data_IF_047968222079
#
_entry.id   IF_047968222079
#
_cell.length_a   1.000
_cell.length_b   1.000
_cell.length_c   1.000
_cell.angle_alpha   90.00
_cell.angle_beta   90.00
_cell.angle_gamma   90.00
#
_symmetry.space_group_name_H-M   'P 1'
#
loop_
_entity.id
_entity.type
_entity.pdbx_description
1 polymer ?
#
# COMPACT_ATOMS: atom_id res chain seq x y z
N UNK A 1 -24.67 -13.72 -17.83
CA UNK A 1 -23.34 -13.55 -17.96
C UNK A 1 -22.53 -12.76 -18.49
N UNK A 2 -23.29 -11.29 -18.85
CA UNK A 2 -22.74 -10.33 -19.76
C UNK A 2 -22.52 -8.96 -18.33
N UNK A 3 -23.01 -8.88 -17.48
CA UNK A 3 -23.24 -7.70 -16.82
C UNK A 3 -21.96 -7.80 -15.62
N UNK A 4 -21.12 -8.77 -15.29
CA UNK A 4 -20.22 -8.16 -14.97
C UNK A 4 -18.63 -7.94 -15.15
N UNK A 5 -18.76 -7.88 -16.29
CA UNK A 5 -18.03 -7.77 -17.65
C UNK A 5 -17.89 -5.79 -17.61
N UNK A 6 -19.15 -5.48 -17.93
CA UNK A 6 -19.17 -4.11 -18.20
C UNK A 6 -19.57 -2.99 -16.92
N UNK A 7 -18.91 -3.84 -15.59
CA UNK A 7 -18.92 -2.92 -14.41
C UNK A 7 -16.93 -2.76 -14.28
N UNK A 8 -16.49 -4.10 -14.67
CA UNK A 8 -14.73 -3.81 -14.95
C UNK A 8 -14.64 -2.45 -15.66
N UNK A 9 -15.47 -2.31 -17.11
CA UNK A 9 -15.28 -1.29 -17.80
C UNK A 9 -15.16 -0.17 -17.82
N UNK A 10 -16.22 0.39 -16.19
CA UNK A 10 -16.83 1.30 -16.06
C UNK A 10 -16.20 1.96 -15.40
N UNK A 11 -15.25 1.30 -13.91
CA UNK A 11 -14.38 1.38 -12.83
C UNK A 11 -12.83 1.50 -13.67
N UNK A 12 -12.48 1.32 -14.78
CA UNK A 12 -11.65 1.98 -15.55
C UNK A 12 -11.46 3.12 -16.75
N UNK A 13 -12.60 3.55 -16.40
CA UNK A 13 -13.13 4.72 -17.79
C UNK A 13 -13.11 5.67 -16.48
N UNK A 14 -13.19 5.99 -15.52
CA UNK A 14 -12.91 6.55 -14.32
C UNK A 14 -12.01 7.09 -13.74
N UNK A 15 -10.58 6.26 -14.02
CA UNK A 15 -9.30 6.24 -13.24
C UNK A 15 -8.24 7.74 -14.42
N UNK A 16 -9.13 8.79 -13.90
CA UNK A 16 -8.15 9.84 -14.62
C UNK A 16 -6.54 10.41 -13.61
N UNK A 17 -6.73 9.44 -12.33
CA UNK A 17 -5.38 9.47 -11.93
C UNK A 17 -4.53 8.05 -11.78
N UNK A 18 -3.52 8.54 -11.45
CA UNK A 18 -2.43 7.46 -10.94
C UNK A 18 -3.12 6.50 -10.23
N UNK A 19 -3.76 6.47 -9.54
CA UNK A 19 -4.37 5.67 -8.65
C UNK A 19 -4.87 4.31 -8.79
N UNK A 20 -4.16 2.91 -8.14
CA UNK A 20 -4.84 1.89 -8.40
C UNK A 20 -5.53 0.91 -7.38
N UNK A 21 -6.38 0.41 -7.61
CA UNK A 21 -6.95 -0.13 -6.65
C UNK A 21 -6.76 -1.72 -6.43
N UNK A 22 -6.04 -1.85 -5.19
CA UNK A 22 -5.78 -3.19 -4.24
C UNK A 22 -6.82 -4.50 -4.03
N UNK A 23 -7.30 -3.51 -3.33
CA UNK A 23 -8.62 -4.39 -2.59
C UNK A 23 -9.52 -2.87 -2.98
N UNK A 24 -10.82 -3.41 -1.76
CA UNK A 24 -11.59 -2.77 -1.71
C UNK A 24 -11.42 -1.06 -0.88
N UNK A 25 -10.75 -1.36 -0.37
CA UNK A 25 -10.25 -0.41 0.73
C UNK A 25 -8.48 -0.06 0.60
N UNK A 26 -7.80 -0.49 -0.23
CA UNK A 26 -6.22 -0.27 -0.26
C UNK A 26 -6.16 0.07 -1.58
N UNK A 27 -5.62 1.07 -1.65
CA UNK A 27 -4.68 1.82 -2.80
C UNK A 27 -3.22 2.15 -2.97
N UNK A 28 -3.06 1.84 -4.50
CA UNK A 28 -1.67 2.28 -4.53
C UNK A 28 -1.96 3.78 -5.35
N UNK A 29 -0.78 4.68 -5.26
CA UNK A 29 -0.72 5.62 -5.86
C UNK A 29 0.69 6.36 -6.07
N UNK A 30 0.43 7.62 -6.67
CA UNK A 30 2.22 8.18 -6.92
C UNK A 30 1.98 10.09 -5.91
N UNK A 31 3.33 10.42 -6.40
CA UNK A 31 3.09 11.48 -5.36
C UNK A 31 2.22 12.34 -5.95
N UNK A 32 1.69 12.91 -6.64
CA UNK A 32 0.31 13.71 -7.54
C UNK A 32 -0.65 13.69 -6.66
N UNK A 33 -1.35 12.44 -6.21
CA UNK A 33 -2.38 12.60 -5.65
C UNK A 33 -2.36 12.82 -4.07
N UNK A 34 -0.95 12.92 -3.51
CA UNK A 34 -0.69 13.14 -1.40
C UNK A 34 -1.27 14.83 -1.43
N UNK A 35 -1.33 15.49 -2.59
CA UNK A 35 -1.47 17.11 -2.81
C UNK A 35 -3.37 17.08 -3.21
N UNK A 36 -3.87 16.00 -3.44
CA UNK A 36 -5.03 16.29 -4.45
C UNK A 36 -6.11 14.92 -4.63
N UNK A 37 -5.64 13.98 -3.25
CA UNK A 37 -6.19 12.81 -3.34
C UNK A 37 -7.60 12.63 -3.79
N UNK A 38 -8.31 11.98 -4.35
CA UNK A 38 -9.45 11.40 -5.01
C UNK A 38 -10.52 11.52 -3.39
N UNK A 39 -11.29 11.82 -3.62
CA UNK A 39 -12.51 12.40 -2.34
C UNK A 39 -12.79 11.02 -1.55
N UNK A 40 -12.66 9.83 -2.71
CA UNK A 40 -12.80 8.76 -1.77
C UNK A 40 -12.04 7.88 -0.54
N UNK A 41 -11.01 8.71 -0.69
CA UNK A 41 -9.59 8.16 -0.16
C UNK A 41 -9.97 8.95 1.23
N UNK A 42 -9.79 8.42 2.70
CA UNK A 42 -9.94 8.91 4.10
C UNK A 42 -8.52 8.85 4.81
N UNK A 43 -7.51 7.96 4.22
CA UNK A 43 -6.45 7.93 5.08
C UNK A 43 -5.59 7.97 3.56
N UNK A 44 -4.02 8.34 3.57
CA UNK A 44 -2.99 8.34 2.68
C UNK A 44 -1.80 8.26 3.70
N UNK A 45 -0.99 7.42 3.28
CA UNK A 45 0.43 7.04 3.84
C UNK A 45 1.79 7.24 2.87
N UNK A 46 2.27 8.60 2.96
CA UNK A 46 3.78 8.65 1.95
C UNK A 46 4.70 7.69 2.28
N UNK A 47 5.24 6.68 1.70
CA UNK A 47 6.38 6.02 1.81
C UNK A 47 7.21 6.55 0.94
N UNK A 48 8.08 8.15 0.76
CA UNK A 48 9.06 8.41 -0.08
C UNK A 48 9.46 9.46 0.82
N UNK A 49 10.71 9.16 0.68
CA UNK A 49 11.85 10.24 1.87
C UNK A 49 12.16 11.56 1.27
N UNK A 50 12.06 11.41 0.00
CA UNK A 50 12.71 12.66 -0.97
C UNK A 50 10.81 13.60 -0.68
N UNK A 51 10.20 13.21 -0.51
CA UNK A 51 9.03 14.11 -0.92
C UNK A 51 8.35 15.24 0.76
N UNK A 52 8.67 16.04 0.94
CA UNK A 52 7.84 16.63 2.38
C UNK A 52 6.30 17.27 1.82
N UNK A 53 5.11 16.73 1.12
CA UNK A 53 4.21 17.63 0.22
C UNK A 53 3.38 17.91 1.33
N UNK A 54 2.24 19.05 1.35
CA UNK A 54 1.41 19.25 2.00
C UNK A 54 0.19 18.61 1.82
N UNK A 55 -0.19 17.71 2.64
CA UNK A 55 -1.80 17.30 2.37
C UNK A 55 -3.06 18.47 2.74
N UNK A 56 -3.95 17.83 1.81
CA UNK A 56 -5.51 18.78 2.53
C UNK A 56 -5.80 18.52 3.89
N UNK A 57 -6.17 19.61 4.24
CA UNK A 57 -6.98 19.79 5.65
C UNK A 57 -7.92 18.11 6.23
N UNK A 58 -7.82 17.75 7.15
CA UNK A 58 -8.76 16.82 7.49
C UNK A 58 -8.58 15.29 6.69
N UNK A 59 -7.19 14.85 6.08
CA UNK A 59 -7.13 13.90 5.43
C UNK A 59 -6.10 12.95 6.83
N UNK A 60 -6.58 11.91 6.83
CA UNK A 60 -5.31 10.67 8.21
C UNK A 60 -4.23 10.87 7.22
N UNK A 61 -3.23 11.51 7.51
CA UNK A 61 -2.50 11.85 6.67
C UNK A 61 -0.75 10.96 7.90
N UNK A 62 -0.03 10.32 7.49
CA UNK A 62 1.48 10.06 7.91
C UNK A 62 2.32 10.05 6.62
N UNK A 63 3.51 9.71 7.16
CA UNK A 63 4.90 9.19 6.38
C UNK A 63 5.73 8.80 6.79
N UNK A 64 5.98 7.32 6.13
CA UNK A 64 6.98 6.95 6.68
C UNK A 64 8.02 6.73 5.58
N UNK A 65 9.17 7.15 5.85
CA UNK A 65 10.32 7.37 4.45
C UNK A 65 11.02 6.11 4.30
N UNK A 66 10.65 5.98 2.91
CA UNK A 66 11.69 4.43 2.05
C UNK A 66 12.66 4.51 1.10
N UNK A 67 13.92 4.37 1.39
CA UNK A 67 14.96 5.01 0.37
C UNK A 67 14.35 4.01 -1.02
N UNK A 68 14.15 4.84 -1.98
CA UNK A 68 14.43 4.19 -3.58
C UNK A 68 14.92 3.24 -4.48
N UNK A 69 15.06 2.20 -4.98
CA UNK A 69 15.18 1.04 -5.05
C UNK A 69 15.94 0.37 -3.90
N UNK A 70 16.28 0.70 -3.02
CA UNK A 70 16.95 0.24 -2.06
C UNK A 70 15.69 -1.05 -1.20
N UNK A 71 16.74 -1.59 -0.16
CA UNK A 71 15.88 -2.64 0.52
C UNK A 71 15.17 -2.19 1.77
N UNK A 72 14.23 -2.65 1.65
CA UNK A 72 12.83 -1.91 3.06
C UNK A 72 13.46 -2.30 4.44
N UNK A 73 13.90 -1.86 5.50
CA UNK A 73 14.01 -2.07 6.78
C UNK A 73 12.78 -2.68 7.52
N UNK A 74 12.65 -3.89 8.35
CA UNK A 74 11.69 -4.52 8.66
C UNK A 74 10.99 -3.81 9.32
N UNK A 75 11.99 -2.60 10.14
CA UNK A 75 11.35 -1.75 11.30
C UNK A 75 10.33 -1.11 10.68
N UNK A 76 10.67 -0.24 9.53
CA UNK A 76 10.05 0.94 9.29
C UNK A 76 8.89 0.17 7.77
N UNK A 77 8.97 -0.61 7.66
CA UNK A 77 7.84 -2.06 7.04
C UNK A 77 6.91 -2.27 7.76
N UNK A 78 6.86 -2.32 8.93
CA UNK A 78 6.27 -3.02 10.20
C UNK A 78 5.72 -1.92 10.72
N UNK A 79 5.77 -0.57 10.71
CA UNK A 79 5.38 0.57 10.79
C UNK A 79 4.19 1.23 10.00
N UNK A 80 4.64 0.83 8.48
CA UNK A 80 3.78 0.97 7.81
C UNK A 80 2.30 0.20 7.60
N UNK A 81 2.48 -1.38 8.16
CA UNK A 81 1.61 -2.24 8.06
C UNK A 81 0.80 -1.91 9.68
N UNK A 82 1.40 -1.38 10.75
CA UNK A 82 0.39 -1.07 11.74
C UNK A 82 -0.32 0.24 11.52
N UNK A 83 0.28 1.09 10.58
CA UNK A 83 -0.46 2.51 10.34
C UNK A 83 -1.75 2.04 9.30
N UNK A 84 -1.64 1.08 8.50
CA UNK A 84 -2.47 0.99 7.56
C UNK A 84 -3.19 -0.08 8.34
N UNK A 85 -3.68 -1.24 9.26
CA UNK A 85 -4.27 -1.86 9.81
C UNK A 85 -5.16 -0.82 10.97
N UNK A 86 -4.62 0.45 11.57
CA UNK A 86 -5.58 1.33 12.35
C UNK A 86 -6.06 1.72 11.70
N UNK A 87 -5.70 2.17 10.40
CA UNK A 87 -7.20 2.88 9.79
C UNK A 87 -7.86 2.30 8.31
N UNK A 88 -7.28 1.31 7.92
CA UNK A 88 -8.01 0.41 6.51
C UNK A 88 -9.62 0.21 6.98
N UNK A 89 -10.07 -0.32 7.93
CA UNK A 89 -11.39 -0.31 8.60
C UNK A 89 -12.29 0.57 8.29
N UNK A 90 -11.73 1.75 8.82
CA UNK A 90 -12.82 2.96 8.92
C UNK A 90 -12.87 3.71 7.55
N UNK A 91 -11.48 3.51 6.61
CA UNK A 91 -11.21 4.22 5.51
C UNK A 91 -10.60 3.61 4.21
N UNK A 92 -10.83 4.42 3.24
CA UNK A 92 -10.21 3.66 2.08
C UNK A 92 -8.97 4.70 2.14
N UNK A 93 -7.41 3.45 1.89
CA UNK A 93 -6.60 3.83 2.20
C UNK A 93 -5.51 3.72 1.02
N UNK A 94 -4.89 5.05 0.83
CA UNK A 94 -3.87 5.30 -0.01
C UNK A 94 -2.64 5.00 0.24
N UNK A 95 -1.71 4.20 -0.78
CA UNK A 95 -0.36 4.26 -0.10
C UNK A 95 0.34 4.89 -1.29
N UNK A 96 1.24 5.65 -1.29
CA UNK A 96 1.91 6.38 -2.12
C UNK A 96 3.36 6.38 -1.93
N UNK A 97 3.76 6.19 -3.09
CA UNK A 97 5.36 7.10 -3.29
C UNK A 97 5.80 7.60 -4.28
N UNK A 98 7.26 7.80 -5.20
CA UNK A 98 6.86 9.00 -6.33
C UNK A 98 6.29 8.56 -7.42
N UNK A 99 6.62 7.33 -7.70
CA UNK A 99 5.27 6.70 -9.06
C UNK A 99 4.66 5.42 -8.93
N UNK A 100 4.14 5.18 -7.22
CA UNK A 100 3.16 4.12 -7.30
C UNK A 100 3.67 3.01 -8.08
N UNK A 101 5.22 2.34 -8.13
CA UNK A 101 5.77 0.93 -8.46
C UNK A 101 6.23 0.23 -7.63
N UNK A 102 7.29 0.92 -6.50
CA UNK A 102 8.14 -0.05 -6.00
C UNK A 102 7.98 0.34 -4.59
N UNK A 103 7.97 1.28 -3.35
CA UNK A 103 7.82 1.24 -2.07
C UNK A 103 5.85 1.46 -1.73
N UNK A 104 5.23 2.25 -2.66
CA UNK A 104 4.39 1.47 -2.05
C UNK A 104 3.46 0.48 -2.61
N UNK A 105 3.68 -0.07 -3.34
CA UNK A 105 3.80 -1.87 -3.57
C UNK A 105 4.38 -2.45 -2.80
N UNK A 106 5.49 -2.50 -1.98
CA UNK A 106 5.37 -3.13 -1.02
C UNK A 106 5.23 -2.76 0.02
N UNK A 107 4.91 -1.92 0.96
CA UNK A 107 4.05 -1.62 1.72
C UNK A 107 2.61 -2.65 1.56
N UNK A 108 2.02 -2.57 0.33
CA UNK A 108 0.80 -3.04 0.58
C UNK A 108 1.02 -4.68 0.56
N UNK A 109 1.95 -5.13 -0.81
CA UNK A 109 2.25 -6.45 -0.25
C UNK A 109 2.34 -6.81 1.14
N UNK A 110 3.27 -6.53 1.93
CA UNK A 110 3.68 -6.69 3.05
C UNK A 110 2.44 -6.90 3.91
N UNK A 111 1.69 -5.96 3.84
CA UNK A 111 0.61 -5.95 4.75
C UNK A 111 -0.85 -6.85 4.50
N UNK A 112 -0.90 -7.06 3.31
CA UNK A 112 -1.70 -8.14 2.85
C UNK A 112 -1.04 -9.72 2.48
N UNK A 113 0.33 -9.61 3.23
CA UNK A 113 1.02 -11.23 3.55
C UNK A 113 1.01 -11.18 5.24
N UNK A 114 1.15 -10.29 6.00
CA UNK A 114 1.44 -10.61 6.85
C UNK A 114 0.02 -10.01 8.20
N UNK A 115 -1.14 -9.32 7.49
CA UNK A 115 -2.18 -9.06 8.63
C UNK A 115 -3.37 -9.77 7.47
N UNK A 116 -3.61 -10.08 6.18
CA UNK A 116 -4.40 -10.49 5.57
C UNK A 116 -3.99 -12.25 5.66
N UNK A 117 -3.12 -12.87 6.13
CA UNK A 117 -2.49 -13.95 5.57
C UNK A 117 -2.51 -14.20 4.49
N UNK A 118 -2.65 -13.78 3.12
CA UNK A 118 -2.29 -14.15 2.32
C UNK A 118 -1.05 -14.88 1.63
N UNK A 119 -0.68 -15.76 0.88
CA UNK A 119 0.58 -16.30 0.47
C UNK A 119 1.16 -15.23 -0.30
N UNK A 120 2.08 -15.10 -0.45
CA UNK A 120 3.72 -14.31 -0.91
C UNK A 120 3.25 -14.16 -2.57
N UNK A 121 3.02 -15.66 -3.11
CA UNK A 121 2.85 -15.72 -4.85
C UNK A 121 1.24 -15.53 -5.16
N UNK A 122 0.73 -15.83 -3.91
CA UNK A 122 -1.13 -15.07 -4.79
C UNK A 122 -1.12 -13.63 -4.29
N UNK A 123 -0.57 -12.78 -3.06
CA UNK A 123 -0.27 -11.25 -3.40
C UNK A 123 0.48 -10.43 -4.46
N UNK A 124 1.75 -11.42 -4.80
CA UNK A 124 2.71 -10.89 -5.84
C UNK A 124 1.62 -10.86 -7.20
N UNK A 125 0.97 -12.10 -7.66
CA UNK A 125 0.23 -12.54 -8.54
C UNK A 125 -1.20 -11.04 -9.26
N UNK A 126 -1.46 -10.81 -7.25
CA UNK A 126 -2.60 -9.75 -7.12
C UNK A 126 -2.02 -8.63 -7.87
N UNK A 127 -0.84 -7.64 -7.37
CA UNK A 127 -0.37 -7.08 -7.40
C UNK A 127 0.14 -6.79 -8.74
N UNK A 128 0.33 -7.45 -9.65
CA UNK A 128 0.99 -7.50 -11.04
C UNK A 128 -0.33 -7.65 -11.84
N UNK A 129 -1.92 -7.92 -11.55
CA UNK A 129 -2.56 -8.40 -12.24
C UNK A 129 -3.38 -6.76 -11.70
N UNK A 130 -3.50 -5.99 -10.87
CA UNK A 130 -4.09 -4.93 -10.43
C UNK A 130 -3.42 -3.63 -10.64
N UNK A 131 -2.02 -3.55 -10.71
CA UNK A 131 -1.00 -2.76 -10.77
C UNK A 131 -0.07 -2.64 -11.94
N UNK A 132 -0.28 -3.08 -13.19
CA UNK A 132 0.31 -2.95 -14.56
C UNK A 132 1.93 -2.11 -14.09
N UNK A 133 3.33 -2.57 -14.52
CA UNK A 133 4.46 -2.18 -14.03
C UNK A 133 4.97 -2.11 -12.77
N UNK A 134 4.13 -3.21 -11.37
CA UNK A 134 4.70 -2.64 -10.56
C UNK A 134 5.94 -3.45 -10.16
N UNK A 135 6.75 -2.91 -9.53
CA UNK A 135 8.18 -3.27 -9.15
C UNK A 135 8.49 -3.67 -8.24
N UNK A 136 8.37 -4.39 -6.91
CA UNK A 136 8.39 -4.22 -5.85
C UNK A 136 10.05 -4.12 -5.23
N UNK A 137 10.09 -3.68 -4.39
CA UNK A 137 11.59 -2.85 -3.65
C UNK A 137 12.38 -4.46 -3.85
N UNK A 138 13.68 -4.44 -3.88
CA UNK A 138 14.73 -5.88 -3.98
C UNK A 138 14.63 -5.95 -2.45
N UNK A 139 14.23 -8.10 -2.51
CA UNK A 139 14.69 -9.01 -1.10
C UNK A 139 13.26 -8.78 -0.57
N UNK A 140 12.05 -7.95 -0.89
CA UNK A 140 10.68 -7.90 -0.07
C UNK A 140 9.91 -8.88 0.01
N UNK A 141 10.26 -10.23 -0.49
CA UNK A 141 9.96 -11.65 0.09
C UNK A 141 10.64 -11.41 1.62
N UNK A 142 11.78 -11.42 1.62
CA UNK A 142 12.79 -11.51 2.93
C UNK A 142 12.18 -10.70 3.97
N UNK A 143 12.20 -9.56 3.48
CA UNK A 143 11.74 -8.49 4.54
C UNK A 143 10.70 -8.66 5.16
N UNK A 144 9.43 -9.31 4.26
CA UNK A 144 8.22 -9.56 4.79
C UNK A 144 8.33 -10.80 5.34
N UNK A 145 8.97 -11.49 5.49
CA UNK A 145 9.40 -12.91 6.51
C UNK A 145 9.67 -12.51 8.13
N UNK A 146 11.14 -11.38 7.74
CA UNK A 146 11.16 -10.70 9.20
C UNK A 146 10.22 -9.93 9.52
N UNK A 147 9.37 -9.57 9.10
CA UNK A 147 8.14 -8.74 9.87
C UNK A 147 7.50 -9.73 10.38
N UNK A 148 7.02 -10.72 9.53
CA UNK A 148 6.18 -11.58 10.12
C UNK A 148 6.66 -12.32 11.70
N UNK A 149 7.58 -12.20 11.50
CA UNK A 149 8.84 -12.83 12.60
C UNK A 149 8.92 -11.56 13.81
N UNK A 150 8.91 -10.35 13.86
CA UNK A 150 8.69 -9.26 14.44
C UNK A 150 6.98 -9.34 15.27
N UNK A 151 6.07 -9.67 14.47
CA UNK A 151 4.43 -9.81 14.48
C UNK A 151 4.36 -10.45 15.42
N UNK A 152 4.90 -11.41 15.38
CA UNK A 152 4.53 -13.00 16.48
C UNK A 152 5.30 -12.97 17.54
N UNK A 153 6.49 -12.88 17.54
CA UNK A 153 7.00 -12.19 19.33
C UNK A 153 6.35 -10.83 19.72
N UNK A 154 6.13 -9.97 19.07
CA UNK A 154 5.15 -9.35 20.15
C UNK A 154 4.02 -10.11 20.81
N UNK A 155 3.29 -11.12 19.50
CA UNK A 155 2.12 -11.47 20.44
C UNK A 155 2.57 -12.55 21.26
N UNK A 156 3.87 -13.26 21.58
CA UNK A 156 4.22 -13.83 22.64
C UNK A 156 4.99 -13.76 24.18
N UNK A 157 5.07 -12.20 23.80
CA UNK A 157 5.32 -11.60 25.16
C UNK A 157 3.83 -11.79 25.97
N UNK A 158 4.11 -12.34 27.09
CA UNK A 158 3.43 -12.01 28.28
C UNK A 158 3.55 -10.77 29.08
N UNK A 159 2.15 -9.93 29.64
CA UNK A 159 2.10 -9.01 29.63
C UNK A 159 2.24 -8.78 31.30
#
# INVERSE_FOLDING_TARGET
MVCAFLLDLHNNLLNTGCMYQITETLFVGNIYEVERPPAAIGALLLVAEEFTPTPPAGLIYERIPFTEFGEAKAASLNQAIDWIERHHQDNRVLVCCRAGMGRSVSVVMAYLCCVQNMAYPDVFQLMMARRPGACPLPNIQATIRDVHRLRLARLSKPA
#
